data_IF_039532246908
#
_entry.id   IF_039532246908
#
_cell.length_a   1.000
_cell.length_b   1.000
_cell.length_c   1.000
_cell.angle_alpha   90.00
_cell.angle_beta   90.00
_cell.angle_gamma   90.00
#
_symmetry.space_group_name_H-M   'P 1'
#
loop_
_entity.id
_entity.type
_entity.pdbx_description
1 polymer ?
#
# COMPACT_ATOMS: atom_id res chain seq x y z
N UNK A 1 -6.69 48.89 -42.63
CA UNK A 1 -7.33 47.73 -41.78
C UNK A 1 -6.71 46.24 -42.70
N UNK A 2 -5.49 45.99 -42.46
CA UNK A 2 -4.58 44.50 -43.07
C UNK A 2 -4.29 44.09 -41.51
N UNK A 3 -4.14 43.14 -41.42
CA UNK A 3 -3.90 42.70 -39.78
C UNK A 3 -2.34 41.71 -40.50
N UNK A 4 -1.29 42.24 -39.67
CA UNK A 4 0.09 41.54 -40.11
C UNK A 4 0.23 40.29 -38.91
N UNK A 5 0.27 39.64 -39.80
CA UNK A 5 1.39 38.29 -39.15
C UNK A 5 1.22 37.79 -37.64
N UNK A 6 0.32 36.89 -37.24
CA UNK A 6 0.67 36.18 -35.98
C UNK A 6 1.56 35.24 -36.20
N UNK A 7 3.41 35.14 -36.35
CA UNK A 7 4.57 34.11 -36.39
C UNK A 7 4.17 33.77 -34.92
N UNK A 8 3.59 32.84 -34.30
CA UNK A 8 4.11 31.53 -33.40
C UNK A 8 5.19 31.15 -33.92
N UNK A 9 6.34 31.00 -33.79
CA UNK A 9 7.25 30.43 -33.88
C UNK A 9 7.33 29.00 -32.59
N UNK A 10 6.29 28.24 -33.38
CA UNK A 10 6.34 27.16 -32.63
C UNK A 10 7.89 26.39 -32.64
N UNK A 11 8.87 26.63 -31.90
CA UNK A 11 10.19 25.90 -31.80
C UNK A 11 9.96 23.98 -31.62
N UNK A 12 9.51 23.60 -32.88
CA UNK A 12 9.48 21.71 -32.42
C UNK A 12 10.61 21.87 -32.42
N UNK A 13 11.33 21.78 -30.78
CA UNK A 13 12.09 20.88 -30.66
C UNK A 13 12.94 19.99 -30.93
N UNK A 14 13.86 19.10 -31.45
CA UNK A 14 14.07 17.85 -31.73
C UNK A 14 13.82 16.81 -30.57
N UNK A 15 12.40 15.64 -30.76
CA UNK A 15 12.12 14.98 -29.73
C UNK A 15 13.51 14.23 -29.28
N UNK A 16 14.01 14.28 -28.12
CA UNK A 16 14.70 13.12 -27.79
C UNK A 16 14.54 11.68 -27.66
N UNK A 17 15.06 10.65 -28.93
CA UNK A 17 14.96 9.34 -28.89
C UNK A 17 14.26 8.40 -28.16
N UNK A 18 13.01 8.06 -28.43
CA UNK A 18 12.50 7.40 -27.29
C UNK A 18 13.52 6.09 -26.94
N UNK A 19 13.44 5.77 -25.77
CA UNK A 19 14.29 4.30 -25.52
C UNK A 19 13.82 3.07 -26.38
N UNK A 20 14.22 2.47 -27.13
CA UNK A 20 13.94 1.12 -27.38
C UNK A 20 14.46 -0.22 -26.64
N UNK A 21 15.19 0.16 -25.32
CA UNK A 21 15.42 -0.67 -24.41
C UNK A 21 14.02 -0.99 -23.93
N UNK A 22 13.71 -2.20 -23.90
CA UNK A 22 12.64 -3.07 -22.87
C UNK A 22 12.74 -2.46 -21.76
N UNK A 23 11.37 -1.93 -20.78
CA UNK A 23 11.51 -1.22 -19.82
C UNK A 23 12.27 -2.48 -18.69
N UNK A 24 13.05 -1.72 -18.02
CA UNK A 24 13.33 -2.97 -16.86
C UNK A 24 11.75 -3.12 -15.71
N UNK A 25 11.30 -4.59 -15.67
CA UNK A 25 9.99 -5.00 -14.47
C UNK A 25 10.47 -4.04 -13.37
N UNK A 26 9.26 -3.15 -13.07
CA UNK A 26 9.67 -2.06 -12.18
C UNK A 26 9.40 -2.94 -10.79
N UNK A 27 9.70 -2.20 -9.58
CA UNK A 27 9.60 -2.63 -8.43
C UNK A 27 8.46 -3.40 -7.96
N UNK A 28 8.61 -4.70 -7.49
CA UNK A 28 7.44 -5.58 -7.21
C UNK A 28 6.42 -4.48 -6.64
N UNK A 29 4.97 -4.77 -6.75
CA UNK A 29 4.32 -3.99 -6.23
C UNK A 29 3.92 -4.29 -4.86
N UNK A 30 4.60 -5.13 -3.65
CA UNK A 30 4.57 -5.40 -2.49
C UNK A 30 5.71 -6.26 -2.04
N UNK A 31 6.77 -5.58 -1.11
CA UNK A 31 7.91 -6.44 -1.15
C UNK A 31 7.55 -6.44 0.70
N UNK A 32 6.49 -7.45 0.98
CA UNK A 32 6.80 -7.62 2.08
C UNK A 32 6.65 -9.14 2.60
N UNK A 33 6.89 -10.11 3.89
CA UNK A 33 6.76 -11.45 3.95
C UNK A 33 5.27 -12.42 3.80
N UNK A 34 4.07 -11.20 3.63
CA UNK A 34 3.15 -11.66 3.68
C UNK A 34 2.47 -11.23 2.03
N UNK A 35 1.85 -12.09 1.37
CA UNK A 35 0.97 -11.90 -0.33
C UNK A 35 -0.26 -11.05 0.14
N UNK A 36 -0.73 -11.07 1.39
CA UNK A 36 -2.00 -10.80 1.09
C UNK A 36 -2.45 -9.74 2.50
N UNK A 37 -3.01 -8.83 2.96
CA UNK A 37 -3.30 -8.26 3.94
C UNK A 37 -4.31 -9.38 4.87
N UNK A 38 -5.03 -10.24 4.53
CA UNK A 38 -5.73 -10.92 5.29
C UNK A 38 -4.78 -12.58 6.09
N UNK A 39 -4.04 -12.88 5.51
CA UNK A 39 -2.64 -13.62 6.05
C UNK A 39 -2.00 -13.23 6.75
N UNK A 40 -1.62 -11.54 6.79
CA UNK A 40 -0.82 -10.44 7.84
C UNK A 40 -1.84 -10.53 8.87
N UNK A 41 -3.09 -10.45 9.11
CA UNK A 41 -4.37 -9.81 9.82
C UNK A 41 -4.48 -11.54 11.16
N UNK A 42 -4.57 -12.72 10.35
CA UNK A 42 -4.91 -14.39 11.00
C UNK A 42 -3.25 -14.35 11.91
N UNK A 43 -1.89 -14.28 10.61
CA UNK A 43 -0.19 -13.90 11.77
C UNK A 43 -0.21 -13.30 13.20
N UNK A 44 -0.96 -11.72 12.67
CA UNK A 44 -1.46 -11.26 13.87
C UNK A 44 -1.87 -11.81 15.04
N UNK A 45 -3.27 -12.18 15.01
CA UNK A 45 -4.02 -13.03 16.03
C UNK A 45 -3.47 -14.10 16.30
N UNK A 46 -3.20 -15.01 15.56
CA UNK A 46 -2.50 -16.16 15.93
C UNK A 46 -1.79 -15.65 16.98
N UNK A 47 -0.74 -14.84 16.97
CA UNK A 47 0.71 -14.33 17.59
C UNK A 47 -0.10 -14.31 19.16
N UNK A 48 -1.10 -13.08 18.84
CA UNK A 48 -2.09 -12.42 19.84
C UNK A 48 -2.63 -13.33 20.83
N UNK A 49 -3.08 -14.15 20.32
CA UNK A 49 -3.58 -15.72 21.20
C UNK A 49 -2.57 -16.36 21.75
N UNK A 50 -1.88 -16.41 21.53
CA UNK A 50 -0.84 -17.01 22.41
C UNK A 50 0.25 -16.12 23.11
N UNK A 51 -0.03 -14.67 23.06
CA UNK A 51 0.39 -13.63 24.48
C UNK A 51 1.06 -13.40 24.00
N UNK A 52 1.41 -12.61 22.88
CA UNK A 52 2.99 -11.87 22.48
C UNK A 52 2.70 -10.79 22.12
N UNK A 53 3.76 -9.70 22.84
CA UNK A 53 3.16 -8.68 22.78
C UNK A 53 3.03 -8.09 20.85
N UNK A 54 2.42 -6.72 20.95
CA UNK A 54 2.19 -6.08 19.60
C UNK A 54 3.43 -5.72 19.40
N UNK A 55 4.48 -5.42 19.92
CA UNK A 55 6.12 -5.12 19.49
C UNK A 55 6.85 -6.01 19.09
N UNK A 56 6.50 -7.28 19.92
CA UNK A 56 7.39 -8.73 19.36
C UNK A 56 6.56 -9.42 17.86
N UNK A 57 5.37 -9.28 18.01
CA UNK A 57 4.42 -9.41 16.85
C UNK A 57 5.00 -8.46 15.66
N UNK A 58 5.21 -6.96 15.63
CA UNK A 58 5.88 -6.87 14.71
C UNK A 58 7.08 -6.42 14.08
N UNK A 59 8.03 -6.68 14.69
CA UNK A 59 9.59 -7.28 14.63
C UNK A 59 9.61 -8.80 13.93
N UNK A 60 8.58 -9.78 13.94
CA UNK A 60 8.30 -11.12 13.82
C UNK A 60 7.93 -10.65 11.98
N UNK A 61 6.70 -10.06 11.88
CA UNK A 61 5.88 -9.92 10.80
C UNK A 61 6.72 -8.46 9.94
N UNK A 62 7.31 -8.24 10.37
CA UNK A 62 8.15 -7.01 9.55
C UNK A 62 6.96 -6.01 9.04
N UNK A 63 6.30 -5.37 10.54
CA UNK A 63 5.70 -4.33 10.53
C UNK A 63 5.67 -2.88 11.83
N UNK A 64 5.06 -2.26 11.84
CA UNK A 64 5.06 -1.54 13.13
C UNK A 64 3.98 -2.29 14.29
N UNK A 65 4.72 -1.89 15.38
CA UNK A 65 3.88 -2.17 16.57
C UNK A 65 2.48 -1.61 16.61
N UNK A 66 2.20 -0.09 16.01
CA UNK A 66 1.20 0.22 15.78
C UNK A 66 0.16 0.09 15.20
N UNK A 67 0.77 -0.73 13.73
CA UNK A 67 0.07 -1.18 12.55
C UNK A 67 -0.50 -3.26 13.31
N UNK A 68 0.27 -3.32 14.47
CA UNK A 68 -0.26 -4.60 14.76
C UNK A 68 -1.62 -4.10 15.68
N UNK A 69 -1.66 -2.97 16.79
CA UNK A 69 -2.36 -2.94 17.63
C UNK A 69 -3.54 -2.33 17.04
N UNK A 70 -3.39 -1.56 16.22
CA UNK A 70 -4.72 -1.21 14.82
C UNK A 70 -5.32 -2.47 14.32
N UNK A 71 -4.92 -3.40 13.83
CA UNK A 71 -5.35 -4.61 13.78
C UNK A 71 -6.40 -5.32 14.27
N UNK A 72 -5.75 -5.59 15.40
CA UNK A 72 -6.21 -6.08 16.78
C UNK A 72 -7.32 -5.17 17.39
N UNK A 73 -7.31 -4.66 17.33
CA UNK A 73 -8.71 -3.02 17.41
C UNK A 73 -9.90 -3.46 17.05
N UNK A 74 -9.20 -3.23 15.33
CA UNK A 74 -10.73 -3.58 14.51
C UNK A 74 -10.68 -4.50 14.42
N UNK A 75 -10.46 -5.91 14.94
CA UNK A 75 -11.10 -7.42 15.25
C UNK A 75 -11.99 -7.07 15.50
N UNK A 76 -11.72 -6.69 16.99
CA UNK A 76 -12.53 -6.64 18.51
C UNK A 76 -13.69 -5.75 18.35
N UNK A 77 -13.48 -4.60 17.78
CA UNK A 77 -14.61 -3.30 16.81
C UNK A 77 -15.62 -4.37 16.39
N UNK A 78 -15.09 -5.57 15.07
CA UNK A 78 -15.84 -6.12 14.39
C UNK A 78 -16.80 -6.79 14.94
N UNK A 79 -16.21 -8.04 15.91
CA UNK A 79 -16.65 -8.64 17.19
C UNK A 79 -17.58 -8.11 17.67
N UNK A 80 -17.62 -6.97 18.13
CA UNK A 80 -18.66 -6.43 18.89
C UNK A 80 -19.86 -5.97 18.08
N UNK A 81 -19.72 -5.42 16.98
CA UNK A 81 -20.86 -4.93 16.03
C UNK A 81 -21.61 -6.44 15.59
N UNK A 82 -20.66 -7.67 15.73
CA UNK A 82 -21.60 -8.82 15.03
C UNK A 82 -22.36 -9.54 16.49
N UNK A 83 -21.89 -9.07 17.69
CA UNK A 83 -22.36 -10.17 18.72
C UNK A 83 -23.57 -8.87 18.96
N UNK A 84 -23.90 -7.60 18.57
CA UNK A 84 -24.60 -6.71 18.99
C UNK A 84 -26.08 -6.65 17.85
N UNK A 85 -25.71 -6.96 16.84
CA UNK A 85 -26.49 -7.21 15.93
C UNK A 85 -27.74 -8.86 15.90
N UNK A 86 -26.87 -9.51 16.97
CA UNK A 86 -27.41 -11.12 17.40
C UNK A 86 -28.44 -11.26 18.87
N UNK A 87 -28.27 -10.08 19.33
CA UNK A 87 -29.05 -9.69 20.33
C UNK A 87 -30.63 -8.94 20.49
#
# INVERSE_FOLDING_TARGET
MRKDMTETIYTTGERHPRSTKPMRKGRPLSSGKYVTRAELEEVVLDRRSRGFSCRHIGNIVGVSGVTVANIIKRWEEKQSEHNADRS
#
